data_IF_810394471156
#
_entry.id   IF_810394471156
#
_cell.length_a   1.000
_cell.length_b   1.000
_cell.length_c   1.000
_cell.angle_alpha   90.00
_cell.angle_beta   90.00
_cell.angle_gamma   90.00
#
_symmetry.space_group_name_H-M   'P 1'
#
loop_
_entity.id
_entity.type
_entity.pdbx_description
1 polymer ?
#
# COMPACT_ATOMS: atom_id res chain seq x y z
N UNK A 1 -11.65 9.29 10.58
CA UNK A 1 -11.50 7.28 10.31
C UNK A 1 -12.75 7.21 9.73
N UNK A 2 -14.04 7.38 10.43
CA UNK A 2 -15.26 6.69 10.03
C UNK A 2 -15.88 6.93 8.68
N UNK A 3 -15.48 8.27 8.10
CA UNK A 3 -16.03 8.27 6.60
C UNK A 3 -15.20 7.40 5.49
N UNK A 4 -13.87 6.96 5.84
CA UNK A 4 -13.03 6.46 4.95
C UNK A 4 -13.51 4.60 4.87
N UNK A 5 -13.63 4.17 6.27
CA UNK A 5 -14.19 2.76 6.31
C UNK A 5 -15.76 2.66 5.50
N UNK A 6 -16.70 3.71 5.53
CA UNK A 6 -17.60 3.72 4.67
C UNK A 6 -17.71 4.06 2.99
N UNK A 7 -16.13 4.73 2.93
CA UNK A 7 -16.03 4.87 1.54
C UNK A 7 -15.49 3.30 0.48
N UNK A 8 -14.90 2.61 1.69
CA UNK A 8 -14.30 1.18 1.47
C UNK A 8 -15.85 0.15 0.91
N UNK A 9 -16.58 0.57 2.31
CA UNK A 9 -17.60 -0.43 1.80
C UNK A 9 -18.69 -0.25 0.64
N UNK A 10 -18.78 1.23 0.68
CA UNK A 10 -19.38 1.42 -0.48
C UNK A 10 -18.63 1.12 -2.02
N UNK A 11 -17.04 1.26 -1.85
CA UNK A 11 -16.71 0.45 -2.98
C UNK A 11 -16.79 -0.72 -3.38
N UNK A 12 -16.91 -1.63 -2.59
CA UNK A 12 -16.75 -2.90 -2.29
C UNK A 12 -18.38 -3.40 -2.76
N UNK A 13 -19.30 -3.14 -2.26
CA UNK A 13 -20.84 -3.25 -2.67
C UNK A 13 -20.97 -2.57 -4.46
N UNK A 14 -20.35 -1.23 -4.67
CA UNK A 14 -19.90 -1.37 -6.34
C UNK A 14 -19.37 -2.54 -6.77
N UNK A 15 -18.50 -2.69 -6.89
CA UNK A 15 -17.72 -4.16 -7.37
C UNK A 15 -18.55 -5.08 -7.70
N UNK A 16 -19.19 -5.41 -6.28
CA UNK A 16 -19.49 -6.79 -6.26
C UNK A 16 -21.17 -6.82 -7.36
N UNK A 17 -21.59 -5.42 -7.48
CA UNK A 17 -23.01 -4.95 -8.36
C UNK A 17 -22.31 -5.34 -9.89
N UNK A 18 -20.93 -4.55 -10.20
CA UNK A 18 -20.44 -4.59 -11.10
C UNK A 18 -19.73 -6.04 -11.68
N UNK A 19 -19.53 -6.86 -11.26
CA UNK A 19 -18.87 -8.15 -11.38
C UNK A 19 -17.41 -7.91 -11.74
N UNK A 20 -16.59 -6.88 -10.87
CA UNK A 20 -15.10 -5.88 -11.06
C UNK A 20 -14.59 -6.64 -10.07
N UNK A 21 -13.19 -7.37 -10.40
CA UNK A 21 -12.25 -7.91 -9.60
C UNK A 21 -11.46 -6.73 -9.19
N UNK A 22 -11.40 -6.98 -7.90
CA UNK A 22 -10.40 -5.93 -6.58
C UNK A 22 -9.73 -6.30 -5.78
N UNK A 23 -8.66 -6.18 -6.16
CA UNK A 23 -7.32 -6.56 -4.93
C UNK A 23 -7.70 -5.51 -3.33
N UNK A 24 -8.23 -6.28 -2.27
CA UNK A 24 -8.78 -5.92 -1.25
C UNK A 24 -7.23 -5.31 -0.34
N UNK A 25 -6.09 -5.79 -0.83
CA UNK A 25 -4.77 -5.87 -0.25
C UNK A 25 -4.30 -4.21 -0.94
N UNK A 26 -4.37 -4.03 -1.98
CA UNK A 26 -4.22 -2.60 -2.36
C UNK A 26 -5.24 -1.17 -1.81
N UNK A 27 -6.49 -1.52 -1.87
CA UNK A 27 -7.62 -0.94 -1.47
C UNK A 27 -6.96 -0.97 -0.04
N UNK A 28 -6.68 -1.92 0.85
CA UNK A 28 -6.08 -1.75 2.32
C UNK A 28 -5.29 -0.54 2.43
N UNK A 29 -4.28 -1.00 1.37
CA UNK A 29 -2.73 0.01 1.83
C UNK A 29 -3.17 1.55 1.09
N UNK A 30 -3.75 1.81 0.48
CA UNK A 30 -4.38 3.09 0.26
C UNK A 30 -5.06 3.50 1.32
N UNK A 31 -5.73 3.07 1.98
CA UNK A 31 -6.75 3.42 3.35
C UNK A 31 -5.71 3.75 4.19
N UNK A 32 -4.84 2.63 4.58
CA UNK A 32 -3.47 3.11 5.11
C UNK A 32 -2.37 4.50 5.44
N UNK A 33 -2.44 4.06 4.09
CA UNK A 33 -1.70 5.83 3.40
C UNK A 33 -2.30 6.92 3.34
N UNK A 34 -3.45 6.92 3.28
CA UNK A 34 -4.33 8.18 3.73
C UNK A 34 -3.88 8.61 4.84
N UNK A 35 -4.66 7.24 5.83
CA UNK A 35 -4.69 7.07 7.58
C UNK A 35 -3.12 8.03 8.02
N UNK A 36 -2.21 7.42 7.84
CA UNK A 36 -0.54 7.86 7.93
C UNK A 36 -0.59 9.18 7.34
N UNK A 37 -0.57 9.27 6.59
CA UNK A 37 -0.43 10.51 5.79
C UNK A 37 -0.98 11.81 6.74
N UNK A 38 -2.32 11.65 6.64
CA UNK A 38 -3.31 12.66 8.05
C UNK A 38 -2.65 12.69 9.06
N UNK A 39 -2.20 11.30 9.93
CA UNK A 39 -1.37 11.43 11.28
C UNK A 39 -0.04 11.56 11.39
N UNK A 40 0.72 11.43 10.22
CA UNK A 40 2.31 11.78 10.47
C UNK A 40 2.57 12.87 9.75
N UNK A 41 2.01 13.91 8.82
CA UNK A 41 2.35 14.61 8.16
C UNK A 41 1.08 15.73 8.12
N UNK A 42 0.05 15.42 8.66
CA UNK A 42 -1.32 16.48 8.91
C UNK A 42 -1.97 16.92 7.41
N UNK A 43 -1.41 15.62 6.26
CA UNK A 43 -1.82 15.84 4.93
C UNK A 43 -3.03 15.18 4.53
N UNK A 44 -4.39 15.66 4.12
CA UNK A 44 -4.91 14.21 3.23
C UNK A 44 -4.39 13.71 2.13
N UNK A 45 -4.03 12.84 2.14
CA UNK A 45 -3.56 11.77 0.39
C UNK A 45 -4.83 11.51 -0.12
N UNK A 46 -5.29 12.23 -1.15
CA UNK A 46 -6.74 11.63 -1.75
C UNK A 46 -6.15 10.12 -2.74
N UNK A 47 -5.60 9.23 -1.93
CA UNK A 47 -4.99 7.63 -3.00
C UNK A 47 -6.93 7.70 -2.80
N UNK A 48 -7.34 7.13 -2.04
CA UNK A 48 -8.56 6.48 -2.16
C UNK A 48 -9.42 6.94 -3.50
N UNK A 49 -9.93 6.74 -4.45
CA UNK A 49 -11.11 7.29 -5.18
C UNK A 49 -12.10 6.95 -4.63
N UNK A 50 -13.31 7.73 -5.01
CA UNK A 50 -14.42 8.02 -3.92
C UNK A 50 -15.76 7.50 -5.15
N UNK A 51 -14.96 6.37 -5.95
CA UNK A 51 -15.54 5.76 -7.09
C UNK A 51 -14.94 4.97 -8.16
N UNK A 52 -15.19 3.60 -8.39
CA UNK A 52 -13.77 2.82 -9.40
C UNK A 52 -13.34 3.46 -10.34
N UNK A 53 -12.37 3.96 -10.73
CA UNK A 53 -11.91 4.32 -12.76
C UNK A 53 -11.76 3.41 -12.89
N UNK A 54 -12.42 3.48 -14.73
CA UNK A 54 -11.40 2.67 -15.12
C UNK A 54 -10.57 3.38 -16.32
N UNK A 55 -9.17 3.13 -16.14
CA UNK A 55 -8.90 1.83 -15.72
C UNK A 55 -8.45 1.82 -14.17
N UNK A 56 -7.87 1.07 -13.46
CA UNK A 56 -7.65 1.30 -11.89
C UNK A 56 -6.65 2.01 -11.94
N UNK A 57 -6.11 3.42 -11.26
CA UNK A 57 -5.26 3.76 -11.53
C UNK A 57 -3.94 3.56 -10.68
N UNK A 58 -2.62 3.25 -11.30
CA UNK A 58 -1.54 2.26 -10.35
C UNK A 58 -0.49 3.43 -9.75
N UNK A 59 -0.76 2.99 -8.35
CA UNK A 59 -0.25 4.03 -7.49
C UNK A 59 1.37 3.77 -6.91
N UNK A 60 2.27 4.36 -7.40
CA UNK A 60 3.81 4.48 -7.47
C UNK A 60 4.20 4.14 -6.27
N UNK A 61 3.49 4.82 -4.70
CA UNK A 61 3.48 4.91 -3.53
C UNK A 61 3.16 3.27 -2.68
N UNK A 62 2.25 2.85 -3.16
CA UNK A 62 1.70 1.20 -2.84
C UNK A 62 3.07 0.42 -3.38
N UNK A 63 3.30 0.16 -4.35
CA UNK A 63 4.64 -0.78 -5.21
C UNK A 63 5.57 -0.57 -4.09
N UNK A 64 5.81 0.59 -4.19
CA UNK A 64 7.12 1.19 -3.20
C UNK A 64 7.20 1.12 -1.56
N UNK A 65 6.25 0.63 -1.11
CA UNK A 65 5.55 0.83 0.38
C UNK A 65 5.54 -0.92 0.57
N UNK A 66 4.91 -1.73 -0.49
CA UNK A 66 5.01 -3.05 -0.26
C UNK A 66 6.62 -3.95 -1.05
N UNK A 67 7.00 -3.21 -1.57
CA UNK A 67 8.53 -3.18 -1.47
C UNK A 67 9.57 -2.63 -0.40
N UNK A 68 8.81 -1.85 0.23
CA UNK A 68 9.54 -1.68 1.86
C UNK A 68 9.25 -2.19 2.58
N UNK A 69 7.74 -2.98 2.69
CA UNK A 69 7.48 -4.17 3.73
C UNK A 69 7.99 -5.33 3.69
N UNK A 70 7.97 -5.92 2.36
CA UNK A 70 8.64 -7.17 2.07
C UNK A 70 10.19 -7.40 2.21
N UNK A 71 10.99 -6.29 2.18
CA UNK A 71 12.63 -5.82 2.09
C UNK A 71 12.89 -5.73 4.11
N UNK A 72 12.12 -4.95 4.88
CA UNK A 72 11.18 -4.98 6.11
C UNK A 72 11.22 -6.82 7.41
N UNK A 73 10.80 -7.30 6.15
CA UNK A 73 9.98 -8.83 6.51
C UNK A 73 11.08 -9.28 6.31
N UNK A 74 11.97 -9.33 5.36
CA UNK A 74 13.09 -10.15 4.65
C UNK A 74 14.15 -9.61 5.95
N UNK A 75 14.34 -8.59 6.77
CA UNK A 75 15.23 -8.13 7.45
C UNK A 75 14.80 -8.50 9.10
N UNK A 76 13.62 -8.79 9.44
CA UNK A 76 13.17 -9.31 10.03
C UNK A 76 13.55 -11.27 10.62
N UNK A 77 12.95 -11.74 9.34
CA UNK A 77 13.37 -13.12 9.56
C UNK A 77 14.90 -13.53 9.10
N UNK A 78 15.93 -12.35 8.92
CA UNK A 78 17.49 -12.52 8.43
C UNK A 78 17.75 -11.35 8.73
N UNK A 79 18.47 -12.23 10.63
CA UNK A 79 19.17 -11.10 11.74
C UNK A 79 20.58 -10.90 10.60
N UNK A 80 21.40 -11.96 9.68
CA UNK A 80 22.47 -11.32 9.17
C UNK A 80 22.29 -10.51 8.32
N UNK A 81 21.33 -10.02 7.70
CA UNK A 81 21.24 -8.63 6.72
C UNK A 81 21.85 -7.53 6.72
N UNK A 82 22.73 -7.40 8.18
CA UNK A 82 23.58 -6.01 7.99
C UNK A 82 24.91 -6.60 7.21
N UNK A 83 25.10 -7.61 7.70
CA UNK A 83 26.07 -8.31 6.75
C UNK A 83 25.72 -8.49 5.09
N UNK A 84 24.60 -9.23 4.92
CA UNK A 84 24.54 -9.19 3.42
C UNK A 84 24.14 -7.67 2.65
N UNK A 85 23.89 -7.05 3.18
CA UNK A 85 24.21 -5.40 3.09
C UNK A 85 25.88 -4.85 2.73
N UNK A 86 26.78 -5.08 3.68
CA UNK A 86 27.62 -5.01 3.60
C UNK A 86 28.04 -5.64 2.24
N UNK A 87 27.93 -7.15 1.76
CA UNK A 87 28.34 -7.75 0.41
C UNK A 87 27.67 -7.18 -0.64
N UNK A 88 26.61 -6.24 -0.38
CA UNK A 88 26.13 -6.37 -1.67
C UNK A 88 24.87 -7.42 -2.62
N UNK A 89 24.80 -8.75 -1.33
CA UNK A 89 24.14 -9.37 -1.92
C UNK A 89 22.40 -9.32 -1.81
N UNK A 90 21.86 -9.66 -3.29
CA UNK A 90 20.29 -9.68 -2.83
C UNK A 90 19.47 -8.75 -3.15
N UNK A 91 18.37 -8.82 -2.45
CA UNK A 91 17.73 -7.40 -3.00
C UNK A 91 17.94 -6.19 -2.48
N UNK A 92 18.41 -5.78 -1.14
CA UNK A 92 19.06 -4.76 -0.43
C UNK A 92 19.53 -3.79 -1.46
N UNK A 93 20.18 -4.35 -2.67
CA UNK A 93 20.39 -3.29 -3.68
C UNK A 93 19.19 -2.46 -4.39
N UNK A 94 18.08 -2.39 -4.05
CA UNK A 94 16.92 -1.82 -4.88
C UNK A 94 16.99 -0.51 -4.24
N UNK A 95 17.16 -0.68 -2.69
CA UNK A 95 16.71 0.30 -1.79
C UNK A 95 17.98 0.70 -0.83
N UNK A 96 18.89 1.71 -1.05
CA UNK A 96 19.97 2.40 -0.32
C UNK A 96 19.94 2.59 1.06
#
# INVERSE_FOLDING_TARGET
MKKKTCTIARLLAEVTGKGTTVDIQDLIQRATLDAIGKVAFGVDFPSLPSALPKPWPHIAFASSLDLATSIAVKRFSDPFWELKRYLNIGPERVLP
#
